data_IF_843120129504
#
_entry.id   IF_843120129504
#
_cell.length_a   1.000
_cell.length_b   1.000
_cell.length_c   1.000
_cell.angle_alpha   90.00
_cell.angle_beta   90.00
_cell.angle_gamma   90.00
#
_symmetry.space_group_name_H-M   'P 1'
#
loop_
_entity.id
_entity.type
_entity.pdbx_description
1 polymer ?
#
# COMPACT_ATOMS: atom_id res chain seq x y z
N UNK A 1 6.58 14.84 18.02
CA UNK A 1 6.16 13.70 17.87
C UNK A 1 4.76 13.46 18.46
N UNK A 2 3.37 13.61 18.01
CA UNK A 2 2.19 13.85 18.75
C UNK A 2 1.21 14.28 17.64
N UNK A 3 1.56 13.34 16.52
CA UNK A 3 -0.07 13.47 15.36
C UNK A 3 -0.02 11.89 14.83
N UNK A 4 0.61 10.89 15.04
CA UNK A 4 0.25 9.48 14.80
C UNK A 4 -1.27 8.74 15.21
N UNK A 5 -1.50 8.88 16.57
CA UNK A 5 -2.17 8.47 16.89
C UNK A 5 -4.01 8.80 17.09
N UNK A 6 -3.86 10.25 17.03
CA UNK A 6 -5.41 10.35 16.62
C UNK A 6 -5.66 10.33 15.45
N UNK A 7 -4.89 10.62 13.97
CA UNK A 7 -5.02 10.66 12.84
C UNK A 7 -5.87 8.54 12.35
N UNK A 8 -4.87 8.16 13.13
CA UNK A 8 -5.01 6.34 13.35
C UNK A 8 -6.29 6.09 13.22
N UNK A 9 -7.05 6.92 14.54
CA UNK A 9 -8.15 6.78 15.47
C UNK A 9 -9.35 7.24 14.46
N UNK A 10 -9.09 8.75 13.67
CA UNK A 10 -10.41 8.85 12.67
C UNK A 10 -10.13 8.02 11.49
N UNK A 11 -8.98 8.00 11.06
CA UNK A 11 -9.01 6.70 10.01
C UNK A 11 -9.60 5.41 10.04
N UNK A 12 -9.75 5.40 11.34
CA UNK A 12 -10.51 3.56 11.62
C UNK A 12 -11.86 3.84 11.88
N UNK A 13 -11.86 4.86 12.14
CA UNK A 13 -13.79 5.46 12.34
C UNK A 13 -14.37 5.65 10.56
N UNK A 14 -13.50 6.11 10.10
CA UNK A 14 -13.76 6.65 8.52
C UNK A 14 -14.16 4.64 7.87
N UNK A 15 -12.82 4.15 7.99
CA UNK A 15 -13.03 3.01 7.36
C UNK A 15 -14.12 2.00 7.77
N UNK A 16 -14.72 2.33 9.14
CA UNK A 16 -15.26 1.68 10.02
C UNK A 16 -17.00 1.86 9.42
N UNK A 17 -16.92 3.14 9.19
CA UNK A 17 -18.00 3.49 8.82
C UNK A 17 -18.69 3.22 7.21
N UNK A 18 -17.36 2.91 6.41
CA UNK A 18 -17.91 2.67 5.12
C UNK A 18 -18.24 1.23 5.14
N UNK A 19 -17.24 0.42 5.77
CA UNK A 19 -17.43 -0.95 6.06
C UNK A 19 -18.98 -1.49 6.65
N UNK A 20 -19.66 -0.47 7.34
CA UNK A 20 -20.48 -0.93 7.75
C UNK A 20 -22.14 -0.53 6.81
N UNK A 21 -21.49 0.23 5.54
CA UNK A 21 -22.41 0.79 4.72
C UNK A 21 -22.44 -0.27 3.79
N UNK A 22 -21.15 -1.26 3.66
CA UNK A 22 -21.21 -2.06 2.66
C UNK A 22 -21.89 -3.15 2.50
N UNK A 23 -21.65 -3.51 4.70
CA UNK A 23 -22.05 -4.76 5.01
C UNK A 23 -23.38 -5.41 5.54
N UNK A 24 -23.82 -3.90 5.49
CA UNK A 24 -25.09 -3.79 6.10
C UNK A 24 -24.77 -4.31 8.03
N UNK A 25 -23.76 -4.55 8.39
CA UNK A 25 -23.88 -4.56 10.03
C UNK A 25 -22.58 -3.76 10.61
N UNK A 26 -23.34 -3.84 11.79
CA UNK A 26 -22.18 -2.87 12.33
C UNK A 26 -21.20 -3.65 12.60
N UNK A 27 -19.66 -2.07 11.91
CA UNK A 27 -18.42 -2.72 12.07
C UNK A 27 -18.08 -1.17 13.30
N UNK A 28 -16.98 -2.15 14.15
CA UNK A 28 -16.12 -0.70 14.68
C UNK A 28 -15.32 -0.47 14.65
N UNK A 29 -14.67 0.88 15.14
CA UNK A 29 -13.04 0.92 14.75
C UNK A 29 -12.20 0.59 15.36
N UNK A 30 -12.58 -0.13 16.74
CA UNK A 30 -12.09 -1.21 17.26
C UNK A 30 -11.66 -2.65 16.40
N UNK A 31 -12.58 -2.54 15.70
CA UNK A 31 -12.37 -3.90 14.96
C UNK A 31 -11.22 -3.72 13.85
N UNK A 32 -11.62 -2.46 13.48
CA UNK A 32 -10.83 -2.23 12.27
C UNK A 32 -9.14 -2.04 12.87
N UNK A 33 -8.75 -1.55 13.60
CA UNK A 33 -7.79 -1.28 14.20
C UNK A 33 -6.90 -2.95 15.16
N UNK A 34 -7.79 -3.95 15.64
CA UNK A 34 -7.65 -5.49 15.70
C UNK A 34 -7.04 -6.03 13.88
N UNK A 35 -7.95 -5.79 12.92
CA UNK A 35 -7.62 -5.90 11.68
C UNK A 35 -6.13 -5.56 10.85
N UNK A 36 -5.84 -4.04 11.33
CA UNK A 36 -4.19 -3.74 10.96
C UNK A 36 -3.57 -4.27 12.08
N UNK A 37 -3.42 -5.01 13.19
CA UNK A 37 -2.47 -5.52 14.30
C UNK A 37 -2.48 -6.80 13.42
N UNK A 38 -3.22 -7.26 12.92
CA UNK A 38 -3.40 -8.87 12.49
C UNK A 38 -4.11 -9.70 13.87
N UNK A 39 -4.19 -9.07 14.70
CA UNK A 39 -4.97 -10.15 15.65
C UNK A 39 -6.10 -10.29 15.23
N UNK A 40 -6.25 -12.00 15.51
CA UNK A 40 -7.26 -12.59 15.54
C UNK A 40 -8.01 -12.87 14.28
N UNK A 41 -7.49 -13.00 13.48
CA UNK A 41 -7.89 -13.28 11.76
C UNK A 41 -8.91 -12.46 10.92
N UNK A 42 -8.89 -11.76 10.49
CA UNK A 42 -9.95 -10.79 10.23
C UNK A 42 -10.70 -11.53 9.36
N UNK A 43 -12.48 -11.28 9.67
CA UNK A 43 -13.65 -12.02 8.53
C UNK A 43 -13.08 -11.40 7.27
N UNK A 44 -13.35 -12.48 6.31
CA UNK A 44 -13.49 -12.97 4.87
C UNK A 44 -14.32 -11.55 4.49
N UNK A 45 -15.54 -11.25 4.70
CA UNK A 45 -16.15 -9.99 4.38
C UNK A 45 -15.71 -8.98 4.95
N UNK A 46 -14.96 -8.59 5.82
CA UNK A 46 -14.75 -7.58 6.56
C UNK A 46 -13.69 -7.17 5.30
N UNK A 47 -13.04 -8.20 5.24
CA UNK A 47 -11.50 -7.95 4.47
C UNK A 47 -11.88 -7.36 2.77
N UNK A 48 -13.52 -8.18 2.55
CA UNK A 48 -13.55 -7.74 1.10
C UNK A 48 -14.56 -6.05 0.96
N UNK A 49 -14.73 -6.20 2.16
CA UNK A 49 -15.51 -4.25 2.32
C UNK A 49 -14.31 -3.41 2.45
N UNK A 50 -13.06 -3.65 2.98
CA UNK A 50 -11.99 -2.62 2.89
C UNK A 50 -11.46 -2.94 1.73
N UNK A 51 -11.36 -3.38 0.92
CA UNK A 51 -10.81 -3.64 0.21
C UNK A 51 -11.47 -2.95 -1.80
N UNK A 52 -13.46 -3.03 -1.36
CA UNK A 52 -14.01 -2.19 -1.88
C UNK A 52 -13.88 -0.51 -1.57
N UNK A 53 -14.52 -0.13 -0.43
CA UNK A 53 -13.57 0.78 0.22
C UNK A 53 -12.07 1.57 -0.61
N UNK A 54 -11.20 0.65 -0.57
CA UNK A 54 -10.40 0.95 -1.63
C UNK A 54 -10.17 1.49 -2.86
N UNK A 55 -11.22 0.85 -3.20
CA UNK A 55 -11.31 0.38 -5.18
C UNK A 55 -10.24 -0.42 -5.30
N UNK A 56 -10.43 -1.71 -4.57
CA UNK A 56 -8.84 -2.44 -4.63
C UNK A 56 -9.68 -3.54 -4.50
N UNK A 57 -8.86 -4.68 -6.10
CA UNK A 57 -9.23 -6.37 -6.06
C UNK A 57 -8.85 -6.56 -4.61
N UNK A 58 -10.58 -7.56 -4.20
CA UNK A 58 -10.19 -8.03 -2.65
C UNK A 58 -9.19 -9.02 -2.90
N UNK A 59 -8.65 -9.73 -3.98
CA UNK A 59 -7.80 -10.82 -3.98
C UNK A 59 -6.63 -10.44 -3.20
N UNK A 60 -6.04 -8.95 -3.37
CA UNK A 60 -5.32 -7.89 -3.24
C UNK A 60 -4.97 -8.25 -1.72
N UNK A 61 -5.97 -8.58 -0.40
CA UNK A 61 -6.30 -8.73 0.45
C UNK A 61 -5.95 -10.28 0.80
N UNK A 62 -6.95 -11.21 0.19
CA UNK A 62 -7.19 -12.36 0.35
C UNK A 62 -6.63 -13.73 -0.13
N UNK A 63 -5.58 -12.92 -1.20
CA UNK A 63 -5.11 -14.07 -2.06
C UNK A 63 -3.76 -13.32 -2.32
N UNK A 64 -2.87 -12.52 -1.44
CA UNK A 64 -1.66 -12.14 -1.93
C UNK A 64 -0.66 -12.81 -3.12
N UNK A 65 -0.66 -13.95 -2.69
CA UNK A 65 0.65 -14.99 -3.41
C UNK A 65 0.39 -14.76 -5.24
N UNK A 66 -0.86 -14.63 -5.59
CA UNK A 66 -1.27 -14.42 -7.00
C UNK A 66 -0.24 -13.63 -7.37
N UNK A 67 0.20 -13.68 -8.84
CA UNK A 67 1.13 -13.06 -9.49
C UNK A 67 0.32 -11.34 -9.83
N UNK A 68 -0.91 -11.33 -9.90
CA UNK A 68 -1.44 -10.47 -10.36
C UNK A 68 -1.81 -9.45 -9.34
N UNK A 69 -1.66 -10.17 -7.88
CA UNK A 69 -1.71 -9.19 -6.45
C UNK A 69 -0.17 -8.68 -6.41
N UNK A 70 0.89 -9.28 -6.69
CA UNK A 70 2.54 -8.55 -6.36
C UNK A 70 2.27 -7.79 -7.50
N UNK A 71 2.17 -7.55 -8.87
CA UNK A 71 1.80 -6.30 -9.55
C UNK A 71 1.14 -5.43 -9.06
N UNK A 72 0.33 -6.02 -9.01
CA UNK A 72 -0.79 -4.75 -8.02
C UNK A 72 0.05 -3.89 -7.42
N UNK A 73 1.09 -4.89 -6.46
CA UNK A 73 1.54 -4.14 -5.05
C UNK A 73 2.98 -3.38 -5.75
N UNK A 74 3.24 -3.36 -6.80
CA UNK A 74 4.21 -2.72 -7.57
C UNK A 74 3.90 -1.64 -7.97
N UNK A 75 2.50 -1.55 -8.19
CA UNK A 75 1.85 -0.20 -9.01
C UNK A 75 2.01 1.01 -7.48
N UNK A 76 1.60 -0.02 -6.73
CA UNK A 76 0.98 1.15 -5.32
C UNK A 76 2.31 1.65 -4.88
N UNK A 77 3.27 0.63 -5.13
CA UNK A 77 5.14 0.86 -4.52
C UNK A 77 5.25 2.18 -4.96
N UNK A 78 5.22 2.40 -6.20
CA UNK A 78 5.33 3.05 -7.29
C UNK A 78 4.81 4.48 -7.22
N UNK A 79 3.40 4.02 -6.81
CA UNK A 79 2.50 5.72 -6.71
C UNK A 79 3.03 6.41 -5.05
N UNK A 80 3.15 5.53 -4.20
CA UNK A 80 3.74 6.10 -3.25
C UNK A 80 5.45 6.55 -3.34
N UNK A 81 5.96 6.08 -3.81
CA UNK A 81 7.52 6.57 -4.89
C UNK A 81 6.97 7.96 -5.07
N UNK A 82 5.92 8.08 -6.03
CA UNK A 82 5.56 9.58 -7.01
C UNK A 82 5.29 10.29 -5.92
N UNK A 83 4.31 10.09 -5.13
CA UNK A 83 3.90 10.93 -4.13
C UNK A 83 4.95 11.18 -3.20
N UNK A 84 6.01 10.74 -2.52
CA UNK A 84 6.90 11.04 -1.84
C UNK A 84 7.80 11.78 -2.44
N UNK A 85 8.22 11.42 -3.63
CA UNK A 85 8.95 12.49 -4.66
C UNK A 85 8.15 13.54 -5.32
N UNK A 86 7.06 13.93 -5.31
CA UNK A 86 6.39 15.13 -5.69
C UNK A 86 6.25 15.98 -4.84
N UNK A 87 5.89 15.24 -3.11
CA UNK A 87 6.42 16.21 -1.91
C UNK A 87 7.69 16.58 -2.02
N UNK A 88 8.63 16.38 -2.10
CA UNK A 88 9.80 16.41 -2.29
C UNK A 88 10.31 17.55 -3.29
N UNK A 89 9.97 17.36 -4.42
CA UNK A 89 10.08 17.63 -6.12
C UNK A 89 9.02 19.43 -5.72
N UNK A 90 8.22 19.11 -5.05
CA UNK A 90 7.19 20.39 -4.74
C UNK A 90 7.72 21.56 -3.83
N UNK A 91 8.35 20.59 -3.10
CA UNK A 91 9.01 21.65 -1.84
C UNK A 91 10.32 22.18 -2.11
N UNK A 92 10.63 22.07 -3.32
CA UNK A 92 11.97 22.08 -3.84
C UNK A 92 11.46 23.18 -4.83
N UNK A 93 10.53 23.05 -5.22
CA UNK A 93 9.65 23.62 -6.28
C UNK A 93 9.28 25.20 -5.49
N UNK A 94 8.73 25.11 -5.07
CA UNK A 94 7.83 26.18 -3.81
C UNK A 94 9.20 27.13 -2.83
N UNK A 95 10.49 26.37 -2.92
CA UNK A 95 11.84 27.18 -2.23
C UNK A 95 12.33 27.97 -3.59
N UNK A 96 12.26 28.30 -4.70
CA UNK A 96 12.35 28.93 -5.53
C UNK A 96 13.09 28.46 -6.64
N UNK A 97 13.81 27.25 -6.67
CA UNK A 97 14.47 26.45 -7.43
C UNK A 97 13.88 25.76 -8.63
N UNK A 98 14.63 26.46 -9.83
CA UNK A 98 14.51 25.55 -10.97
C UNK A 98 14.68 24.30 -11.09
N UNK A 99 13.53 23.29 -11.61
CA UNK A 99 13.85 21.71 -11.25
C UNK A 99 15.00 21.02 -12.21
N UNK A 100 16.25 20.77 -10.50
CA UNK A 100 17.05 20.26 -10.88
C UNK A 100 17.12 19.02 -11.37
N UNK A 101 18.33 18.80 -12.33
CA UNK A 101 18.29 17.81 -13.04
C UNK A 101 18.66 16.50 -11.85
N UNK A 102 19.15 16.97 -11.11
CA UNK A 102 19.81 15.75 -10.03
C UNK A 102 18.27 15.36 -9.50
N UNK A 103 17.45 16.02 -9.26
CA UNK A 103 16.06 15.72 -9.15
C UNK A 103 15.17 14.84 -10.22
N UNK A 104 15.16 14.50 -10.96
CA UNK A 104 15.12 13.95 -12.35
C UNK A 104 15.96 12.80 -12.26
N UNK A 105 17.25 12.66 -11.81
CA UNK A 105 17.70 11.45 -11.99
C UNK A 105 17.71 10.45 -10.73
N UNK A 106 17.59 11.23 -10.01
CA UNK A 106 16.89 10.84 -8.53
C UNK A 106 16.05 9.63 -8.52
N UNK A 107 15.11 10.66 -9.38
CA UNK A 107 13.37 9.83 -10.05
C UNK A 107 13.90 8.85 -10.41
N UNK A 108 14.49 9.24 -11.93
CA UNK A 108 14.43 7.99 -12.93
C UNK A 108 15.26 6.47 -11.39
N UNK A 109 16.26 6.92 -11.10
CA UNK A 109 17.10 5.80 -10.09
C UNK A 109 16.11 4.98 -9.42
N UNK A 110 15.54 5.99 -8.78
CA UNK A 110 14.54 5.01 -7.54
C UNK A 110 13.04 4.45 -8.06
N UNK A 111 12.71 4.72 -9.75
CA UNK A 111 11.36 4.24 -10.60
C UNK A 111 12.15 2.68 -10.53
N UNK A 112 13.74 2.83 -11.12
CA UNK A 112 14.41 1.84 -11.03
C UNK A 112 14.98 0.69 -10.04
N UNK A 113 15.02 1.13 -8.69
CA UNK A 113 15.01 0.49 -7.69
C UNK A 113 13.97 0.09 -7.11
N UNK A 114 12.78 0.43 -7.18
CA UNK A 114 11.56 -0.41 -6.98
C UNK A 114 11.15 -1.47 -7.84
N UNK A 115 11.66 -1.09 -9.20
CA UNK A 115 11.55 -1.96 -10.18
C UNK A 115 12.25 -3.24 -10.07
N UNK A 116 13.89 -3.16 -9.71
CA UNK A 116 14.41 -4.07 -9.38
C UNK A 116 14.48 -5.00 -8.05
N UNK A 117 13.84 -3.97 -6.98
CA UNK A 117 13.84 -4.77 -5.43
C UNK A 117 12.44 -6.00 -5.47
N UNK A 118 11.14 -5.82 -6.42
CA UNK A 118 10.91 -6.65 -6.81
C UNK A 118 10.37 -7.85 -7.76
N UNK A 119 11.89 -7.76 -7.68
CA UNK A 119 12.58 -8.95 -8.30
C UNK A 119 13.88 -10.08 -7.97
N UNK A 120 13.40 -10.47 -6.82
CA UNK A 120 14.34 -11.67 -6.55
C UNK A 120 14.45 -12.45 -7.94
N UNK A 121 15.56 -12.80 -8.37
CA UNK A 121 16.15 -14.04 -9.63
C UNK A 121 14.96 -14.77 -9.33
N UNK A 122 15.18 -15.67 -11.05
CA UNK A 122 14.29 -17.37 -10.78
C UNK A 122 15.57 -18.16 -10.00
N UNK A 123 14.71 -19.10 -9.21
CA UNK A 123 15.33 -19.98 -8.54
C UNK A 123 16.22 -20.69 -9.69
N UNK A 124 17.37 -20.76 -9.52
CA UNK A 124 18.52 -21.76 -9.75
C UNK A 124 18.11 -23.05 -9.02
N UNK A 125 16.99 -23.83 -9.38
CA UNK A 125 17.06 -25.47 -9.60
C UNK A 125 18.46 -26.20 -10.18
N UNK A 126 18.81 -26.42 -9.34
CA UNK A 126 19.98 -27.60 -9.49
C UNK A 126 19.21 -29.20 -9.62
N UNK A 127 18.53 -28.96 -10.89
CA UNK A 127 18.26 -31.31 -11.62
C UNK A 127 19.43 -31.75 -11.13
N UNK A 128 18.79 -32.78 -10.02
CA UNK A 128 19.77 -34.10 -9.71
C UNK A 128 19.30 -35.06 -8.46
N UNK A 129 18.43 -35.76 -9.04
CA UNK A 129 18.20 -36.85 -9.76
C UNK A 129 19.23 -38.48 -9.41
N UNK A 130 18.69 -38.60 -8.82
CA UNK A 130 18.71 -40.44 -8.15
C UNK A 130 20.28 -40.74 -7.23
#
# INVERSE_FOLDING_TARGET
>A
MLGSSDDQADLNAVIAAAAHAILDRTVTPAEIAAVRRGDGGAPPDLLRAIAIHFDVDARYVLEPDLEEMRVLDQKLAILETARTLGVKLGAVHFRGGAMDVEALELLVTTIREARSAAHPHPVDAPHGGR
#
